data_IF_134047893732
#
_entry.id   IF_134047893732
#
_cell.length_a   1.000
_cell.length_b   1.000
_cell.length_c   1.000
_cell.angle_alpha   90.00
_cell.angle_beta   90.00
_cell.angle_gamma   90.00
#
_symmetry.space_group_name_H-M   'P 1'
#
loop_
_entity.id
_entity.type
_entity.pdbx_description
1 polymer ?
#
# COMPACT_ATOMS: atom_id res chain seq x y z
N UNK A 1 7.22 -0.65 -2.00
CA UNK A 1 7.59 -2.03 -2.23
C UNK A 1 8.12 -1.87 -1.14
N UNK A 2 9.62 -1.61 -1.23
CA UNK A 2 10.91 -1.58 -0.01
C UNK A 2 10.64 -1.14 0.77
N UNK A 3 10.08 0.13 1.22
CA UNK A 3 9.70 0.83 2.60
C UNK A 3 8.41 0.78 3.03
N UNK A 4 7.41 0.25 2.52
CA UNK A 4 6.18 -0.29 2.83
C UNK A 4 6.33 -2.18 3.38
N UNK A 5 7.35 -2.55 2.66
CA UNK A 5 7.43 -3.86 3.23
C UNK A 5 8.57 -3.83 4.93
N UNK A 6 9.09 -3.05 4.50
CA UNK A 6 10.39 -2.17 6.28
C UNK A 6 9.19 -2.27 6.89
N UNK A 7 8.30 -1.33 6.98
CA UNK A 7 7.67 -0.56 8.28
C UNK A 7 6.26 -1.73 8.44
N UNK A 8 5.96 -2.71 7.93
CA UNK A 8 5.19 -4.09 7.84
C UNK A 8 6.03 -5.16 9.18
N UNK A 9 7.29 -5.42 8.73
CA UNK A 9 8.29 -5.94 9.51
C UNK A 9 8.41 -5.54 10.80
N UNK A 10 8.32 -4.42 10.77
CA UNK A 10 8.36 -3.15 12.09
C UNK A 10 8.12 -3.43 12.89
N UNK A 11 6.61 -3.43 12.48
CA UNK A 11 5.00 -3.62 13.36
C UNK A 11 4.39 -5.10 13.38
N UNK A 12 4.68 -5.72 12.63
CA UNK A 12 4.60 -7.24 12.84
C UNK A 12 4.22 -8.14 14.07
N UNK A 13 5.41 -8.09 14.98
CA UNK A 13 5.87 -8.16 15.71
C UNK A 13 5.17 -7.56 17.11
N UNK A 14 4.33 -6.36 16.91
CA UNK A 14 3.70 -5.43 18.00
C UNK A 14 2.29 -5.81 17.55
N UNK A 15 1.85 -5.61 16.84
CA UNK A 15 0.37 -6.09 16.30
C UNK A 15 -0.38 -7.67 17.27
N UNK A 16 0.81 -8.34 16.95
CA UNK A 16 0.38 -9.93 17.12
C UNK A 16 -0.07 -10.02 18.65
N UNK A 17 0.59 -9.07 19.36
CA UNK A 17 0.17 -9.19 21.24
C UNK A 17 -1.08 -8.29 21.31
N UNK A 18 -0.80 -6.99 20.62
CA UNK A 18 -1.86 -5.99 21.07
C UNK A 18 -3.14 -6.19 20.79
N UNK A 19 -3.49 -6.72 19.25
CA UNK A 19 -4.82 -7.07 18.99
C UNK A 19 -4.96 -8.60 19.20
N UNK A 20 -4.36 -9.44 19.94
CA UNK A 20 -4.69 -10.93 19.83
C UNK A 20 -5.06 -11.68 18.34
N UNK A 21 -4.38 -11.09 17.10
CA UNK A 21 -4.80 -11.61 16.17
C UNK A 21 -3.99 -12.85 16.34
N UNK A 22 -4.95 -13.80 15.58
CA UNK A 22 -4.05 -15.59 15.31
C UNK A 22 -3.24 -15.54 14.09
N UNK A 23 -2.04 -16.17 13.92
CA UNK A 23 -1.17 -15.87 12.71
C UNK A 23 -1.94 -15.94 11.01
N UNK A 24 -3.03 -16.87 11.12
CA UNK A 24 -4.12 -16.28 10.05
C UNK A 24 -4.05 -15.12 9.35
N UNK A 25 -4.82 -14.25 10.71
CA UNK A 25 -5.37 -13.03 10.20
C UNK A 25 -3.95 -12.60 10.30
N UNK A 26 -2.88 -12.32 10.37
CA UNK A 26 -1.76 -11.69 10.45
C UNK A 26 -0.81 -11.37 9.06
N UNK A 27 -1.14 -12.70 8.74
CA UNK A 27 -0.68 -13.45 7.21
C UNK A 27 -1.65 -12.84 6.17
N UNK A 28 -3.13 -12.49 6.63
CA UNK A 28 -4.25 -12.07 5.61
C UNK A 28 -3.63 -10.89 5.39
N UNK A 29 -3.51 -9.77 6.26
CA UNK A 29 -3.08 -8.65 6.51
C UNK A 29 -1.96 -8.37 5.55
N UNK A 30 -0.98 -8.58 6.08
CA UNK A 30 0.40 -8.76 4.92
C UNK A 30 0.24 -9.41 3.19
N UNK A 31 -0.41 -10.45 3.15
CA UNK A 31 -0.57 -11.22 2.09
C UNK A 31 -1.44 -9.96 0.97
N UNK A 32 -3.06 -9.57 1.98
CA UNK A 32 -3.82 -8.32 0.96
C UNK A 32 -3.03 -7.28 0.75
N UNK A 33 -1.86 -6.93 1.32
CA UNK A 33 -1.39 -5.53 0.98
C UNK A 33 -0.50 -5.58 -0.39
N UNK A 34 0.01 -7.25 -0.66
CA UNK A 34 0.68 -7.38 -1.42
C UNK A 34 -0.29 -7.71 -2.77
N UNK A 35 -1.12 -8.24 -2.30
CA UNK A 35 -1.90 -8.38 -3.40
C UNK A 35 -2.76 -7.11 -4.01
N UNK A 36 -3.45 -6.03 -3.28
CA UNK A 36 -3.77 -5.04 -3.49
C UNK A 36 -2.68 -4.36 -4.44
N UNK A 37 -1.50 -3.97 -4.04
CA UNK A 37 -0.26 -3.62 -4.81
C UNK A 37 0.20 -4.04 -6.22
N UNK A 38 0.23 -5.47 -5.98
CA UNK A 38 0.19 -5.99 -7.54
C UNK A 38 -1.06 -5.73 -8.57
N UNK A 39 -2.37 -5.58 -8.00
CA UNK A 39 -3.38 -5.90 -9.16
C UNK A 39 -3.12 -4.50 -9.40
N UNK A 40 -3.01 -3.50 -8.68
CA UNK A 40 -2.75 -1.80 -8.85
C UNK A 40 -1.54 -1.48 -9.85
N UNK A 41 -0.23 -2.17 -9.08
CA UNK A 41 0.65 -2.26 -10.76
C UNK A 41 0.16 -2.26 -12.15
N UNK A 42 -0.36 -3.56 -12.02
CA UNK A 42 -1.09 -3.93 -13.33
C UNK A 42 -1.69 -3.17 -14.54
N UNK A 43 -2.52 -2.42 -13.37
CA UNK A 43 -3.81 -1.28 -13.59
C UNK A 43 -2.65 -0.23 -14.31
N UNK A 44 -1.93 0.07 -13.02
CA UNK A 44 -1.57 1.54 -13.22
C UNK A 44 -0.73 1.88 -14.73
N UNK A 45 -0.15 0.50 -15.77
CA UNK A 45 0.81 0.71 -16.88
C UNK A 45 -0.01 0.60 -17.84
N UNK A 46 -1.28 0.20 -18.26
CA UNK A 46 -1.88 0.58 -19.01
C UNK A 46 -2.78 1.90 -18.84
N UNK A 47 -2.57 2.40 -17.82
CA UNK A 47 -3.51 3.67 -17.64
C UNK A 47 -2.67 4.76 -17.55
N UNK A 48 -0.88 4.60 -17.56
CA UNK A 48 -0.12 5.75 -17.66
C UNK A 48 -0.28 5.87 -19.20
N UNK A 49 -0.16 4.31 -19.65
CA UNK A 49 0.14 4.50 -21.65
C UNK A 49 -1.19 5.34 -22.43
N UNK A 50 -2.40 4.88 -21.60
CA UNK A 50 -3.86 5.57 -22.23
C UNK A 50 -4.00 7.37 -22.03
N UNK A 51 -3.46 7.48 -20.90
CA UNK A 51 -3.99 9.36 -20.28
C UNK A 51 -2.47 9.78 -20.66
N UNK A 52 -1.53 9.80 -20.89
CA UNK A 52 -0.60 10.09 -20.98
C UNK A 52 0.28 10.04 -19.70
N UNK A 53 1.68 9.93 -19.95
CA UNK A 53 2.36 10.39 -18.59
C UNK A 53 2.49 11.28 -17.53
N UNK A 54 1.99 12.80 -18.22
CA UNK A 54 1.80 13.96 -17.30
C UNK A 54 0.73 13.24 -16.45
N UNK A 55 -0.70 14.15 -16.78
CA UNK A 55 -2.07 13.34 -15.91
C UNK A 55 -1.77 12.46 -14.84
N UNK A 56 -0.96 11.18 -15.28
CA UNK A 56 -1.20 10.07 -14.16
C UNK A 56 -0.15 10.56 -12.91
N UNK A 57 1.15 11.25 -13.37
CA UNK A 57 2.06 11.91 -12.22
C UNK A 57 1.20 13.01 -11.19
N UNK A 58 0.26 13.97 -12.08
CA UNK A 58 -0.04 14.53 -11.03
C UNK A 58 -1.28 14.37 -10.23
N UNK A 59 -1.96 13.15 -10.47
CA UNK A 59 -3.17 12.29 -9.96
C UNK A 59 -2.32 11.45 -8.81
N UNK A 60 -1.13 10.74 -9.31
CA UNK A 60 -0.29 10.57 -8.37
C UNK A 60 0.23 11.23 -7.33
N UNK A 61 0.57 12.20 -7.46
CA UNK A 61 1.26 13.57 -6.52
C UNK A 61 -0.28 13.96 -5.80
N UNK A 62 -1.09 14.12 -5.84
CA UNK A 62 -2.25 14.27 -5.28
C UNK A 62 -2.38 13.43 -4.54
N UNK A 63 -2.73 12.14 -5.04
CA UNK A 63 -2.96 10.86 -4.13
C UNK A 63 -1.85 10.50 -2.75
N UNK A 64 -0.78 10.58 -2.92
CA UNK A 64 0.13 10.98 -2.10
C UNK A 64 0.12 12.00 -1.36
N UNK A 65 -0.32 13.21 -1.52
CA UNK A 65 -0.42 14.22 -0.77
C UNK A 65 -1.81 13.45 0.32
N UNK A 66 -2.91 13.29 -0.13
CA UNK A 66 -4.05 13.60 0.51
C UNK A 66 -3.82 11.49 1.37
N UNK A 67 -2.86 10.71 1.21
CA UNK A 67 -2.30 9.90 1.89
C UNK A 67 -1.65 10.28 2.96
N UNK A 68 -0.86 11.20 2.82
CA UNK A 68 0.16 11.32 4.06
C UNK A 68 -0.52 12.54 4.77
N UNK A 69 -1.15 13.38 4.39
CA UNK A 69 -2.67 14.02 5.27
C UNK A 69 -3.59 12.66 6.24
N UNK A 70 -3.68 12.06 5.69
CA UNK A 70 -4.70 10.83 6.17
C UNK A 70 -4.08 9.95 7.07
N UNK A 71 -2.86 10.00 7.18
CA UNK A 71 -2.04 9.23 7.83
C UNK A 71 -1.41 9.72 9.25
N UNK A 72 -1.29 11.36 8.69
CA UNK A 72 -0.89 12.34 10.21
C UNK A 72 -2.07 12.69 10.93
N UNK A 73 -3.03 12.83 10.49
CA UNK A 73 -4.33 12.71 11.59
C UNK A 73 -4.41 11.05 12.24
#
# INVERSE_FOLDING_TARGET
MGFDASVISGVVGFIEPEFGLSKIQLGWSVASLTLTSTIAMMLAGPLSDRLGRRPVLKIAALLFSVSAVASAV
#
